data_IF_355909247720
#
_entry.id   IF_355909247720
#
_cell.length_a   1.000
_cell.length_b   1.000
_cell.length_c   1.000
_cell.angle_alpha   90.00
_cell.angle_beta   90.00
_cell.angle_gamma   90.00
#
_symmetry.space_group_name_H-M   'P 1'
#
loop_
_entity.id
_entity.type
_entity.pdbx_description
1 polymer ?
#
# COMPACT_ATOMS: atom_id res chain seq x y z
N UNK A 1 35.29 -29.86 12.68
CA UNK A 1 35.34 -28.73 13.53
C UNK A 1 35.79 -27.64 12.88
N UNK A 2 35.09 -26.71 13.12
CA UNK A 2 35.13 -25.24 12.53
C UNK A 2 35.95 -24.27 13.37
N UNK A 3 37.41 -23.39 12.86
CA UNK A 3 38.05 -23.15 13.71
C UNK A 3 38.25 -21.65 14.44
N UNK A 4 37.97 -22.39 15.92
CA UNK A 4 37.45 -21.37 17.18
C UNK A 4 38.52 -20.30 17.23
N UNK A 5 39.87 -19.86 16.06
CA UNK A 5 40.34 -19.13 16.42
C UNK A 5 40.84 -17.60 15.93
N UNK A 6 39.80 -17.13 14.60
CA UNK A 6 39.80 -16.15 14.27
C UNK A 6 38.81 -14.99 15.10
N UNK A 7 38.15 -15.48 15.55
CA UNK A 7 37.47 -14.30 16.20
C UNK A 7 38.33 -13.52 18.24
N UNK A 8 39.16 -14.17 18.31
CA UNK A 8 40.16 -13.51 19.13
C UNK A 8 40.82 -12.42 18.54
N UNK A 9 41.52 -12.49 17.76
CA UNK A 9 42.39 -11.60 16.77
C UNK A 9 41.77 -9.90 16.20
N UNK A 10 40.68 -10.43 15.65
CA UNK A 10 39.99 -9.18 15.19
C UNK A 10 39.44 -8.27 16.76
N UNK A 11 38.94 -8.82 17.82
CA UNK A 11 38.85 -8.56 18.79
C UNK A 11 40.18 -6.74 19.44
N UNK A 12 40.88 -8.03 19.34
CA UNK A 12 42.12 -7.08 19.71
C UNK A 12 42.34 -5.91 18.71
N UNK A 13 42.11 -5.88 17.69
CA UNK A 13 42.19 -5.05 16.44
C UNK A 13 41.49 -3.64 16.77
N UNK A 14 40.27 -4.19 16.94
CA UNK A 14 39.30 -2.72 17.06
C UNK A 14 39.68 -2.11 18.79
N UNK A 15 39.94 -2.46 19.70
CA UNK A 15 40.17 -2.31 21.15
C UNK A 15 41.37 -1.30 20.50
N UNK A 16 42.24 -1.92 19.83
CA UNK A 16 43.57 -0.35 19.15
C UNK A 16 42.83 0.77 18.25
N UNK A 17 41.57 0.57 17.51
CA UNK A 17 41.11 1.48 16.97
C UNK A 17 40.45 2.59 17.05
N UNK A 18 39.71 1.69 18.44
CA UNK A 18 38.93 2.67 19.35
C UNK A 18 39.66 3.64 20.31
N UNK A 19 41.15 3.12 20.69
CA UNK A 19 41.94 4.41 21.43
C UNK A 19 42.58 5.21 20.61
N UNK A 20 42.75 4.53 19.15
CA UNK A 20 43.26 5.85 18.51
C UNK A 20 42.17 7.03 18.17
N UNK A 21 41.16 6.49 18.20
CA UNK A 21 39.89 7.38 17.50
C UNK A 21 39.69 8.54 18.90
N UNK A 22 39.99 7.93 20.19
CA UNK A 22 39.63 8.28 21.54
C UNK A 22 41.22 9.72 21.43
N UNK A 23 42.35 8.68 21.39
CA UNK A 23 43.29 9.72 21.52
C UNK A 23 43.19 11.34 20.51
N UNK A 24 42.31 10.94 19.07
CA UNK A 24 42.33 11.96 18.29
C UNK A 24 40.94 12.73 18.69
N UNK A 25 40.04 12.30 19.90
CA UNK A 25 39.35 13.22 20.12
C UNK A 25 39.67 14.16 21.50
N UNK A 26 41.00 13.28 22.25
CA UNK A 26 41.29 14.38 23.13
C UNK A 26 42.77 15.34 22.81
N UNK A 27 43.06 14.61 21.61
CA UNK A 27 43.73 15.47 20.68
C UNK A 27 43.01 17.37 20.27
N UNK A 28 42.42 17.10 19.66
CA UNK A 28 41.19 17.50 19.06
C UNK A 28 40.04 18.95 20.01
N UNK A 29 39.89 17.82 21.34
CA UNK A 29 39.53 18.80 22.18
C UNK A 29 40.35 19.16 23.02
N UNK A 30 41.69 19.31 23.06
CA UNK A 30 42.80 19.78 24.05
C UNK A 30 43.11 21.39 23.92
N UNK A 31 43.10 22.06 25.14
CA UNK A 31 43.20 23.88 24.79
C UNK A 31 41.85 24.12 24.87
N UNK A 32 40.56 23.50 24.76
CA UNK A 32 39.23 24.09 25.09
C UNK A 32 38.98 24.48 26.23
N UNK A 33 39.03 25.72 26.78
CA UNK A 33 38.69 26.41 28.05
C UNK A 33 36.95 26.20 28.25
N UNK A 34 36.76 25.73 29.51
CA UNK A 34 35.43 25.64 29.93
C UNK A 34 34.47 24.37 29.45
N UNK A 35 35.29 23.23 29.58
CA UNK A 35 34.70 22.25 28.43
C UNK A 35 33.37 21.94 29.24
N UNK A 36 32.98 21.89 30.46
CA UNK A 36 31.68 21.82 30.86
C UNK A 36 31.13 22.37 31.65
N UNK A 37 31.27 23.66 31.20
CA UNK A 37 30.53 24.84 31.34
C UNK A 37 29.98 26.05 30.44
N UNK A 38 30.51 25.73 29.10
CA UNK A 38 29.58 26.32 28.35
C UNK A 38 29.14 25.67 26.88
N UNK A 39 27.93 25.78 26.95
CA UNK A 39 27.19 24.71 26.05
C UNK A 39 27.41 24.45 24.29
N UNK A 40 28.30 25.57 24.31
CA UNK A 40 28.63 25.67 22.89
C UNK A 40 30.02 24.85 22.69
N UNK A 41 30.56 24.92 23.56
CA UNK A 41 32.11 24.33 23.89
C UNK A 41 31.68 22.67 23.81
N UNK A 42 30.72 22.48 24.61
CA UNK A 42 30.02 21.21 24.57
C UNK A 42 29.56 20.67 23.53
N UNK A 43 29.12 21.08 22.62
CA UNK A 43 28.71 20.99 21.40
C UNK A 43 29.23 20.88 20.58
N UNK A 44 30.43 21.47 20.56
CA UNK A 44 31.80 21.51 19.15
C UNK A 44 32.38 20.24 19.68
N UNK A 45 32.71 19.62 21.02
CA UNK A 45 33.47 18.82 21.34
C UNK A 45 32.48 17.45 20.97
N UNK A 46 31.32 17.03 21.09
CA UNK A 46 29.83 16.43 20.60
C UNK A 46 30.00 16.32 18.84
N UNK A 47 30.16 17.60 18.65
CA UNK A 47 30.43 17.25 16.81
C UNK A 47 31.58 16.34 16.69
N UNK A 48 32.58 16.99 17.25
CA UNK A 48 34.30 16.08 16.79
C UNK A 48 34.07 15.01 17.37
N UNK A 49 33.29 14.44 18.73
CA UNK A 49 33.13 13.13 19.08
C UNK A 49 32.58 12.43 17.84
N UNK A 50 31.77 12.92 17.82
CA UNK A 50 30.77 12.34 16.37
C UNK A 50 31.41 12.17 14.76
N UNK A 51 32.29 13.02 14.85
CA UNK A 51 33.25 12.96 13.35
C UNK A 51 33.58 11.59 13.35
N UNK A 52 34.27 11.54 14.44
CA UNK A 52 36.04 10.82 14.78
C UNK A 52 35.17 9.39 14.74
N UNK A 53 33.95 9.47 15.58
CA UNK A 53 33.13 8.16 15.90
C UNK A 53 32.79 7.30 14.56
N UNK A 54 31.95 8.49 13.81
CA UNK A 54 31.23 7.86 13.01
C UNK A 54 31.96 7.63 11.54
N UNK A 55 33.54 7.68 11.30
CA UNK A 55 34.27 7.37 10.37
C UNK A 55 33.83 5.58 10.14
N UNK A 56 33.26 4.83 10.55
CA UNK A 56 33.41 3.57 9.93
C UNK A 56 32.25 2.99 8.62
N UNK A 57 33.02 2.97 8.31
CA UNK A 57 32.28 2.74 6.83
C UNK A 57 31.19 1.56 6.91
N UNK A 58 30.66 1.21 7.88
CA UNK A 58 29.67 -0.03 8.10
C UNK A 58 28.26 1.33 8.84
N UNK A 59 28.84 2.21 9.25
CA UNK A 59 27.54 2.77 9.87
C UNK A 59 27.23 3.89 8.73
N UNK A 60 28.42 4.13 8.22
CA UNK A 60 27.80 5.00 6.40
C UNK A 60 26.71 4.19 5.82
N UNK A 61 27.37 2.74 5.53
CA UNK A 61 26.76 2.19 4.55
C UNK A 61 25.06 1.82 4.97
N UNK A 62 24.88 2.08 6.34
CA UNK A 62 23.61 1.90 7.03
C UNK A 62 22.69 2.79 6.82
N UNK A 63 23.40 3.97 6.89
CA UNK A 63 22.72 5.05 7.18
C UNK A 63 22.22 5.26 5.72
N UNK A 64 23.06 5.12 4.22
CA UNK A 64 23.06 5.27 3.33
C UNK A 64 21.99 4.40 2.55
N UNK A 65 21.69 2.87 3.09
CA UNK A 65 20.88 1.77 2.97
C UNK A 65 19.57 2.51 3.43
N UNK A 66 19.36 3.02 4.64
CA UNK A 66 18.17 3.54 5.66
C UNK A 66 17.80 4.53 4.43
N UNK A 67 18.32 5.64 4.15
CA UNK A 67 18.05 6.36 3.43
C UNK A 67 17.76 6.05 1.95
N UNK A 68 18.20 5.34 1.06
CA UNK A 68 17.80 4.53 -0.28
C UNK A 68 16.37 3.65 0.42
N UNK A 69 16.58 3.14 1.17
CA UNK A 69 14.93 2.29 1.61
C UNK A 69 13.80 3.53 2.06
N UNK A 70 14.12 4.57 2.68
CA UNK A 70 13.08 5.53 2.77
C UNK A 70 12.92 6.27 1.75
N UNK A 71 13.59 6.57 0.52
CA UNK A 71 13.35 6.73 -0.90
C UNK A 71 12.70 6.16 -1.91
N UNK A 72 12.90 4.84 -1.60
CA UNK A 72 11.73 3.83 -2.24
C UNK A 72 10.80 3.46 -1.76
N UNK A 73 10.19 3.54 -0.82
CA UNK A 73 9.11 3.32 0.29
C UNK A 73 8.58 4.85 -0.55
N UNK A 74 9.02 5.86 -0.17
CA UNK A 74 7.89 7.36 -0.75
C UNK A 74 7.88 7.30 -1.81
N UNK A 75 8.73 6.75 -2.77
CA UNK A 75 8.45 6.60 -4.35
C UNK A 75 7.32 5.52 -4.54
N UNK A 76 7.29 4.15 -4.50
CA UNK A 76 6.22 3.62 -4.22
C UNK A 76 5.24 3.76 -3.49
N UNK A 77 4.64 4.43 -2.41
CA UNK A 77 3.43 5.20 -1.94
C UNK A 77 3.37 6.27 -2.86
N UNK A 78 3.90 6.83 -3.35
CA UNK A 78 3.68 8.10 -4.38
C UNK A 78 3.33 7.51 -6.11
N UNK A 79 4.13 6.45 -6.15
CA UNK A 79 3.34 5.72 -7.66
C UNK A 79 2.20 4.91 -7.03
N UNK A 80 2.25 4.61 -6.09
CA UNK A 80 0.36 3.54 -5.80
C UNK A 80 -0.34 4.98 -5.69
N UNK A 81 0.02 5.84 -5.07
CA UNK A 81 -1.18 6.82 -4.99
C UNK A 81 -1.41 7.47 -6.24
N UNK A 82 -0.52 7.85 -7.39
CA UNK A 82 -0.83 8.18 -8.34
C UNK A 82 -1.70 7.30 -9.72
N UNK A 83 -1.70 5.96 -9.28
CA UNK A 83 -1.54 5.21 -10.17
C UNK A 83 -3.87 5.01 -9.41
N UNK A 84 -3.69 5.05 -8.38
CA UNK A 84 -4.79 4.83 -7.64
C UNK A 84 -5.35 6.09 -7.76
N UNK A 85 -5.26 7.49 -7.98
CA UNK A 85 -5.36 8.79 -8.33
C UNK A 85 -5.95 8.70 -10.09
N UNK A 86 -5.22 7.77 -10.90
CA UNK A 86 -5.77 7.87 -12.33
C UNK A 86 -6.41 6.87 -12.55
N UNK A 87 -6.32 5.71 -11.73
CA UNK A 87 -7.74 4.84 -12.02
C UNK A 87 -9.24 5.32 -11.23
N UNK A 88 -8.93 5.64 -10.18
CA UNK A 88 -10.28 6.18 -9.59
C UNK A 88 -10.26 7.48 -9.14
N UNK A 89 -9.58 8.47 -9.78
CA UNK A 89 -10.42 9.70 -9.64
C UNK A 89 -10.79 10.74 -10.47
N UNK A 90 -10.64 9.87 -11.89
CA UNK A 90 -11.75 10.22 -12.96
C UNK A 90 -13.53 9.64 -12.56
N UNK A 91 -13.40 8.53 -11.77
CA UNK A 91 -15.10 8.12 -11.70
C UNK A 91 -15.20 8.82 -9.78
N UNK A 92 -14.35 9.30 -9.06
CA UNK A 92 -15.01 10.63 -8.36
C UNK A 92 -14.71 11.45 -8.25
N UNK A 93 -14.20 11.98 -9.88
CA UNK A 93 -14.64 13.30 -10.12
C UNK A 93 -15.94 14.02 -10.86
N UNK A 94 -16.62 12.71 -11.10
CA UNK A 94 -18.56 12.64 -11.65
C UNK A 94 -19.06 13.18 -10.97
N UNK A 95 -18.76 13.47 -9.33
CA UNK A 95 -19.65 14.16 -8.50
C UNK A 95 -19.34 15.89 -8.22
N UNK A 96 -18.36 16.28 -9.19
CA UNK A 96 -17.56 17.68 -9.25
C UNK A 96 -18.30 18.17 -10.40
N UNK A 97 -19.53 19.08 -10.27
CA UNK A 97 -19.47 19.51 -11.53
C UNK A 97 -19.00 21.34 -11.39
N UNK A 98 -17.75 21.18 -12.17
CA UNK A 98 -17.58 22.29 -12.91
C UNK A 98 -18.39 22.98 -14.10
N UNK A 99 -18.25 23.99 -14.12
CA UNK A 99 -18.81 24.85 -15.13
C UNK A 99 -19.70 24.43 -15.89
N UNK A 100 -20.72 24.96 -16.62
CA UNK A 100 -21.76 24.69 -17.70
C UNK A 100 -21.08 24.88 -19.19
N UNK A 101 -21.10 23.69 -19.59
CA UNK A 101 -20.93 23.60 -21.38
C UNK A 101 -22.11 24.29 -21.51
N UNK A 102 -22.40 25.19 -22.58
CA UNK A 102 -23.85 25.58 -23.30
C UNK A 102 -24.06 23.87 -23.85
N UNK A 103 -25.42 23.55 -23.79
CA UNK A 103 -26.16 22.51 -24.14
C UNK A 103 -26.71 22.97 -25.22
N UNK A 104 -26.38 23.61 -26.96
CA UNK A 104 -26.80 23.36 -27.75
C UNK A 104 -27.81 22.39 -28.03
N UNK A 105 -29.13 22.34 -27.90
CA UNK A 105 -30.09 20.80 -28.47
C UNK A 105 -29.73 20.74 -29.54
N UNK A 106 -29.42 19.44 -30.06
CA UNK A 106 -29.50 18.67 -31.05
C UNK A 106 -29.20 17.47 -31.05
N UNK A 107 -29.73 16.48 -32.23
CA UNK A 107 -29.81 14.81 -31.41
C UNK A 107 -28.28 14.52 -31.71
N UNK A 108 -27.59 14.05 -31.03
CA UNK A 108 -26.73 13.51 -30.83
C UNK A 108 -26.71 12.12 -30.49
N UNK A 109 -26.83 11.05 -31.25
CA UNK A 109 -26.94 9.85 -31.36
C UNK A 109 -24.97 9.46 -31.07
N UNK A 110 -25.00 8.28 -29.68
CA UNK A 110 -24.31 8.52 -29.03
C UNK A 110 -23.30 7.63 -30.36
N UNK A 111 -22.58 8.28 -30.89
CA UNK A 111 -21.48 7.49 -32.46
C UNK A 111 -20.36 7.46 -31.59
N UNK A 112 -20.10 6.26 -31.08
CA UNK A 112 -18.62 5.70 -29.96
C UNK A 112 -17.66 5.83 -30.76
N UNK A 113 -16.67 6.02 -30.15
CA UNK A 113 -15.14 6.41 -31.10
C UNK A 113 -14.36 5.90 -31.99
N UNK A 114 -14.72 4.41 -32.29
CA UNK A 114 -14.90 2.86 -33.59
C UNK A 114 -15.52 3.70 -34.87
N UNK A 115 -17.18 4.34 -34.00
CA UNK A 115 -17.74 3.94 -35.66
C UNK A 115 -17.37 4.85 -36.82
N UNK A 116 -16.27 4.91 -37.15
CA UNK A 116 -15.95 5.13 -39.01
C UNK A 116 -14.58 3.93 -39.15
N UNK A 117 -14.45 3.14 -38.39
CA UNK A 117 -13.08 2.81 -38.62
C UNK A 117 -13.55 0.80 -39.31
N UNK A 118 -14.58 1.03 -40.04
CA UNK A 118 -14.95 -0.24 -40.62
C UNK A 118 -14.48 -0.52 -41.82
N UNK A 119 -13.80 0.66 -42.68
CA UNK A 119 -13.59 0.45 -44.09
C UNK A 119 -12.03 0.09 -44.41
N UNK A 120 -11.36 -0.09 -43.21
CA UNK A 120 -9.79 -0.38 -43.48
C UNK A 120 -8.98 -0.92 -42.34
N UNK A 121 -10.01 -1.98 -41.87
CA UNK A 121 -9.11 -3.02 -41.13
C UNK A 121 -8.27 -4.02 -41.64
N UNK A 122 -7.06 -3.83 -42.30
CA UNK A 122 -6.27 -4.43 -42.72
C UNK A 122 -5.43 -5.33 -41.20
N UNK A 123 -6.10 -6.45 -41.12
CA UNK A 123 -5.86 -7.24 -40.11
C UNK A 123 -4.00 -7.31 -39.40
N UNK A 124 -3.94 -6.85 -38.33
CA UNK A 124 -2.98 -6.77 -37.64
C UNK A 124 -2.39 -8.52 -37.77
N UNK A 125 -1.72 -8.62 -38.74
CA UNK A 125 -1.00 -9.93 -39.41
C UNK A 125 -0.43 -11.40 -37.58
N UNK A 126 -1.08 -12.22 -37.65
CA UNK A 126 -0.32 -12.77 -37.29
C UNK A 126 0.64 -12.69 -36.01
N UNK A 127 1.29 -12.31 -36.67
CA UNK A 127 3.02 -11.90 -36.36
C UNK A 127 2.84 -10.71 -35.82
N UNK A 128 2.12 -9.80 -35.80
CA UNK A 128 1.94 -8.39 -35.07
C UNK A 128 1.30 -8.50 -33.78
N UNK A 129 0.90 -9.47 -33.67
CA UNK A 129 -0.14 -10.00 -32.56
C UNK A 129 -0.01 -10.50 -31.67
N UNK A 130 1.36 -11.52 -32.13
CA UNK A 130 2.43 -12.21 -31.69
C UNK A 130 3.50 -11.38 -30.65
N UNK A 131 3.91 -10.03 -31.77
CA UNK A 131 5.17 -8.99 -31.49
C UNK A 131 4.31 -8.35 -30.49
N UNK A 132 3.37 -7.78 -30.24
CA UNK A 132 3.01 -6.92 -28.90
C UNK A 132 2.49 -8.01 -27.90
N UNK A 133 2.11 -9.13 -27.93
CA UNK A 133 2.32 -10.27 -26.80
C UNK A 133 3.82 -10.60 -26.69
N UNK A 134 4.70 -10.91 -27.18
CA UNK A 134 6.23 -11.14 -26.93
C UNK A 134 6.37 -9.83 -26.47
N UNK A 135 6.10 -8.61 -27.37
CA UNK A 135 6.75 -7.12 -26.17
C UNK A 135 5.96 -6.83 -25.35
N UNK A 136 4.99 -7.17 -24.77
CA UNK A 136 3.88 -7.02 -23.62
C UNK A 136 4.97 -7.97 -22.25
N UNK A 137 5.54 -8.92 -22.24
CA UNK A 137 5.82 -9.90 -21.49
C UNK A 137 7.74 -9.49 -21.82
N UNK A 138 8.38 -9.47 -22.75
CA UNK A 138 9.60 -8.89 -22.65
C UNK A 138 9.53 -7.96 -22.32
N UNK A 139 8.46 -6.39 -22.19
CA UNK A 139 8.80 -5.34 -21.50
C UNK A 139 7.98 -5.52 -20.10
N UNK A 140 7.33 -6.32 -19.69
CA UNK A 140 6.98 -6.52 -18.55
C UNK A 140 8.43 -7.25 -17.50
N UNK A 141 9.11 -8.29 -17.87
CA UNK A 141 9.83 -8.55 -17.71
C UNK A 141 11.35 -7.75 -17.99
N UNK A 142 11.58 -6.67 -18.52
CA UNK A 142 12.53 -5.96 -18.70
C UNK A 142 11.99 -4.42 -17.60
N UNK A 143 10.69 -4.19 -17.93
CA UNK A 143 10.03 -3.33 -16.12
C UNK A 143 10.82 -3.92 -15.05
N UNK A 144 10.70 -5.34 -14.90
CA UNK A 144 10.83 -6.33 -13.76
C UNK A 144 12.27 -6.16 -13.06
N UNK A 145 13.28 -6.34 -14.37
CA UNK A 145 14.88 -6.32 -14.29
C UNK A 145 14.90 -5.14 -14.28
N UNK A 146 14.10 -3.79 -14.74
CA UNK A 146 14.71 -2.47 -14.31
C UNK A 146 15.19 -2.29 -12.52
N UNK A 147 16.01 -1.84 -11.56
CA UNK A 147 16.41 -1.48 -10.44
C UNK A 147 15.13 -0.42 -9.62
N UNK A 148 14.62 0.07 -10.66
CA UNK A 148 13.56 1.24 -10.19
C UNK A 148 12.77 1.41 -10.91
N UNK A 149 12.04 0.19 -11.29
CA UNK A 149 10.65 -0.64 -11.71
C UNK A 149 10.02 -1.11 -10.07
N UNK A 150 8.82 0.05 -10.20
CA UNK A 150 7.45 -0.19 -8.55
C UNK A 150 6.67 -1.11 -9.26
N UNK A 151 6.29 -2.46 -9.10
CA UNK A 151 4.95 -3.15 -9.48
C UNK A 151 3.87 -2.29 -9.27
N UNK A 152 3.27 -1.98 -9.84
CA UNK A 152 1.86 -1.33 -10.41
C UNK A 152 0.50 -2.41 -9.28
N UNK A 153 -0.32 -2.03 -8.97
CA UNK A 153 -1.48 -2.54 -8.97
C UNK A 153 -2.00 -3.71 -9.88
N UNK A 154 -2.00 -2.68 -11.07
CA UNK A 154 -2.64 -3.53 -12.40
C UNK A 154 -1.65 -4.81 -12.38
N UNK A 155 -0.21 -4.73 -12.27
CA UNK A 155 0.34 -5.86 -12.65
C UNK A 155 0.41 -7.15 -11.47
N UNK A 156 -0.13 -6.33 -10.42
CA UNK A 156 -0.04 -7.43 -9.42
C UNK A 156 -1.26 -8.36 -9.67
N UNK A 157 -2.49 -7.67 -10.29
CA UNK A 157 -3.52 -7.93 -10.50
C UNK A 157 -3.54 -9.74 -11.57
N UNK A 158 -2.74 -8.94 -12.88
CA UNK A 158 -2.58 -9.38 -13.61
C UNK A 158 -1.74 -10.87 -13.35
N UNK A 159 -0.69 -10.64 -12.32
CA UNK A 159 -0.14 -11.90 -12.00
C UNK A 159 -0.98 -12.56 -11.34
N UNK A 160 -1.75 -12.04 -10.51
CA UNK A 160 -3.08 -13.21 -9.59
C UNK A 160 -4.05 -14.10 -10.73
N UNK A 161 -4.37 -13.50 -11.74
CA UNK A 161 -5.10 -13.51 -12.58
C UNK A 161 -4.71 -14.78 -13.80
N UNK A 162 -3.51 -15.02 -13.76
CA UNK A 162 -2.19 -15.93 -14.71
C UNK A 162 -2.19 -16.99 -13.82
N UNK A 163 -1.96 -16.55 -12.23
CA UNK A 163 -1.66 -17.81 -11.56
C UNK A 163 -3.14 -18.38 -11.26
N UNK A 164 -3.86 -18.04 -11.24
CA UNK A 164 -5.50 -18.55 -10.84
C UNK A 164 -6.08 -18.87 -12.17
N UNK A 165 -5.56 -18.82 -13.39
CA UNK A 165 -5.59 -19.69 -14.61
C UNK A 165 -4.95 -20.55 -14.68
N UNK A 166 -3.01 -20.48 -14.38
CA UNK A 166 -2.40 -21.78 -14.05
C UNK A 166 -2.89 -22.66 -13.27
N UNK A 167 -3.90 -22.25 -11.96
CA UNK A 167 -4.45 -23.54 -10.97
C UNK A 167 -5.08 -24.41 -11.71
N UNK A 168 -6.23 -23.27 -12.39
CA UNK A 168 -7.47 -24.00 -13.21
C UNK A 168 -6.80 -24.85 -14.60
N UNK A 169 -5.90 -24.59 -14.95
CA UNK A 169 -5.27 -25.42 -15.87
C UNK A 169 -4.96 -26.55 -14.96
N UNK A 170 -4.14 -26.78 -14.05
CA UNK A 170 -3.61 -27.36 -13.31
C UNK A 170 -4.52 -28.48 -12.95
N UNK A 171 -5.72 -27.78 -12.31
CA UNK A 171 -6.69 -28.69 -12.12
C UNK A 171 -7.73 -29.46 -12.75
N UNK A 172 -7.90 -29.07 -13.97
CA UNK A 172 -8.59 -29.67 -15.10
C UNK A 172 -9.99 -28.97 -15.41
N UNK A 173 -9.90 -28.07 -14.32
CA UNK A 173 -10.98 -27.83 -14.11
C UNK A 173 -11.68 -26.24 -14.95
N UNK A 174 -12.36 -25.70 -15.58
CA UNK A 174 -12.90 -24.76 -16.07
C UNK A 174 -13.61 -24.23 -15.15
N UNK A 175 -13.62 -22.94 -15.31
CA UNK A 175 -13.70 -21.35 -13.93
C UNK A 175 -15.18 -21.60 -14.09
N UNK A 176 -15.77 -21.42 -12.75
CA UNK A 176 -17.40 -21.28 -12.99
C UNK A 176 -18.18 -19.92 -13.48
N UNK A 177 -19.20 -20.70 -15.29
CA UNK A 177 -19.44 -19.32 -15.47
C UNK A 177 -19.96 -18.17 -14.64
N UNK A 178 -20.07 -16.94 -14.92
CA UNK A 178 -20.23 -15.71 -14.39
C UNK A 178 -22.33 -15.71 -14.59
N UNK A 179 -23.18 -16.62 -14.84
CA UNK A 179 -24.83 -16.79 -14.61
C UNK A 179 -25.85 -15.68 -13.59
N UNK A 180 -26.46 -15.33 -13.74
CA UNK A 180 -26.99 -14.84 -12.67
C UNK A 180 -27.78 -15.93 -11.53
N UNK A 181 -27.75 -17.28 -11.97
CA UNK A 181 -28.05 -17.84 -10.76
C UNK A 181 -26.83 -18.42 -9.90
N UNK A 182 -25.51 -18.23 -10.46
CA UNK A 182 -24.30 -18.81 -9.88
C UNK A 182 -23.76 -17.52 -9.12
N UNK A 183 -23.75 -15.90 -9.66
CA UNK A 183 -24.03 -15.04 -9.12
C UNK A 183 -24.88 -14.80 -7.66
N UNK A 184 -25.75 -15.18 -7.85
CA UNK A 184 -27.10 -14.96 -6.29
C UNK A 184 -26.39 -16.15 -5.53
N UNK A 185 -25.94 -16.95 -5.89
CA UNK A 185 -25.92 -18.39 -5.01
C UNK A 185 -24.13 -18.17 -4.14
N UNK A 186 -23.49 -16.94 -5.07
CA UNK A 186 -22.40 -16.05 -4.84
C UNK A 186 -22.30 -15.33 -3.74
N UNK A 187 -23.29 -14.56 -3.79
CA UNK A 187 -23.97 -13.40 -2.93
C UNK A 187 -24.52 -13.57 -2.00
N UNK A 188 -25.14 -14.78 -2.21
CA UNK A 188 -25.91 -15.94 -0.42
C UNK A 188 -24.71 -16.03 -0.14
N UNK A 189 -24.19 -16.75 -0.87
CA UNK A 189 -22.76 -17.61 0.24
C UNK A 189 -22.01 -16.13 1.09
N UNK A 190 -21.82 -15.20 0.08
CA UNK A 190 -20.81 -14.00 0.82
C UNK A 190 -21.97 -13.33 1.61
N UNK A 191 -22.93 -13.25 1.61
CA UNK A 191 -23.65 -12.32 2.84
C UNK A 191 -24.00 -13.35 4.22
N UNK A 192 -23.97 -14.57 4.13
CA UNK A 192 -23.93 -15.53 5.29
C UNK A 192 -22.14 -15.80 5.75
N UNK A 193 -21.50 -15.78 4.90
CA UNK A 193 -19.82 -15.73 5.44
C UNK A 193 -20.04 -14.64 6.41
N UNK A 194 -20.53 -13.27 5.87
CA UNK A 194 -20.13 -11.90 6.22
C UNK A 194 -21.58 -11.98 7.76
N UNK A 195 -22.30 -12.66 7.77
CA UNK A 195 -23.35 -12.66 8.65
C UNK A 195 -22.33 -13.24 10.03
N UNK A 196 -21.46 -14.59 9.56
CA UNK A 196 -21.14 -15.25 10.50
C UNK A 196 -19.77 -14.79 10.90
N UNK A 197 -18.84 -14.03 10.52
CA UNK A 197 -17.91 -13.44 10.83
C UNK A 197 -18.19 -12.08 12.00
N UNK A 198 -19.79 -11.54 11.46
CA UNK A 198 -20.24 -10.19 12.12
C UNK A 198 -20.52 -11.25 13.63
N UNK A 199 -21.28 -12.30 13.24
CA UNK A 199 -22.25 -12.64 14.62
C UNK A 199 -21.15 -13.37 15.43
N UNK A 200 -19.43 -14.04 14.68
CA UNK A 200 -18.70 -14.53 15.85
C UNK A 200 -17.74 -12.97 16.49
N UNK A 201 -17.64 -12.10 15.40
CA UNK A 201 -17.08 -10.68 16.09
C UNK A 201 -18.29 -10.47 17.36
N UNK A 202 -19.60 -10.76 17.53
CA UNK A 202 -20.36 -10.10 18.78
C UNK A 202 -20.28 -11.16 19.56
N UNK A 203 -19.81 -12.56 19.22
CA UNK A 203 -20.01 -13.54 20.37
C UNK A 203 -18.51 -12.82 21.05
N UNK A 204 -17.65 -13.25 20.45
CA UNK A 204 -15.83 -12.96 20.95
C UNK A 204 -15.54 -11.23 21.79
N UNK A 205 -16.47 -10.26 21.18
CA UNK A 205 -16.57 -9.32 22.14
C UNK A 205 -17.50 -9.60 23.78
N UNK A 206 -18.54 -10.29 23.22
CA UNK A 206 -19.61 -10.13 24.79
C UNK A 206 -18.72 -11.94 25.65
N UNK A 207 -17.90 -12.52 25.24
CA UNK A 207 -17.42 -13.51 26.17
C UNK A 207 -16.13 -12.58 26.92
N UNK A 208 -16.24 -11.07 26.81
CA UNK A 208 -14.82 -10.39 27.13
C UNK A 208 -15.47 -9.99 28.47
N UNK A 209 -14.61 -10.58 29.93
CA UNK A 209 -15.34 -10.31 30.90
C UNK A 209 -15.55 -8.97 31.47
N UNK A 210 -14.78 -8.01 30.70
CA UNK A 210 -15.15 -6.47 31.51
C UNK A 210 -15.19 -5.45 30.00
N UNK A 211 -16.61 -5.85 30.47
CA UNK A 211 -17.49 -4.39 29.22
C UNK A 211 -17.17 -4.55 27.99
N UNK A 212 -16.99 -5.38 27.60
CA UNK A 212 -16.33 -5.74 25.94
C UNK A 212 -17.88 -4.38 25.19
N UNK A 213 -16.98 -3.75 23.70
CA UNK A 213 -17.80 -3.01 22.93
C UNK A 213 -19.36 -3.34 22.85
N UNK A 214 -19.75 -4.52 22.62
CA UNK A 214 -20.37 -5.69 22.86
C UNK A 214 -20.90 -5.00 21.55
N UNK A 215 -22.06 -5.01 21.11
CA UNK A 215 -22.60 -4.60 19.98
C UNK A 215 -21.72 -3.79 18.90
N UNK A 216 -21.36 -2.71 19.31
CA UNK A 216 -20.60 -1.58 18.70
C UNK A 216 -19.56 -1.66 17.49
N UNK A 217 -18.96 -2.84 18.11
CA UNK A 217 -18.08 -3.46 17.12
C UNK A 217 -18.47 -3.84 15.45
N UNK A 218 -19.66 -3.85 15.70
CA UNK A 218 -20.17 -4.60 13.95
C UNK A 218 -20.52 -3.01 13.08
N UNK A 219 -20.41 -2.52 11.86
CA UNK A 219 -20.68 -1.54 11.24
C UNK A 219 -22.41 -1.38 10.96
N UNK A 220 -22.73 -0.28 10.86
CA UNK A 220 -24.41 -0.10 11.16
C UNK A 220 -25.36 -1.01 9.85
N UNK A 221 -24.25 -1.32 9.03
CA UNK A 221 -25.15 -2.46 8.00
C UNK A 221 -24.97 -3.89 8.74
N UNK A 222 -23.74 -3.99 9.46
CA UNK A 222 -24.06 -5.56 9.90
C UNK A 222 -24.85 -5.12 11.11
N UNK A 223 -24.92 -3.88 11.60
CA UNK A 223 -26.05 -4.15 12.97
C UNK A 223 -27.21 -4.27 12.64
N UNK A 224 -27.98 -3.79 11.53
CA UNK A 224 -29.41 -3.84 11.00
C UNK A 224 -29.41 -5.61 10.12
N UNK A 225 -28.29 -6.33 9.61
CA UNK A 225 -28.59 -7.45 8.89
C UNK A 225 -28.76 -8.47 10.28
N UNK A 226 -27.60 -8.36 11.89
CA UNK A 226 -27.92 -9.17 12.92
C UNK A 226 -29.17 -8.69 13.82
N UNK A 227 -29.78 -7.29 13.80
CA UNK A 227 -30.72 -7.09 14.55
C UNK A 227 -31.40 -5.85 14.07
N UNK A 228 -32.05 -6.40 12.82
CA UNK A 228 -33.03 -5.67 12.57
C UNK A 228 -34.12 -4.64 13.08
N UNK A 229 -34.32 -5.16 14.16
CA UNK A 229 -35.30 -4.50 15.14
C UNK A 229 -34.59 -3.49 15.96
N UNK A 230 -33.57 -3.27 16.02
CA UNK A 230 -33.32 -2.03 16.87
C UNK A 230 -33.23 -0.76 15.69
N UNK A 231 -33.69 -0.78 14.20
CA UNK A 231 -33.98 0.19 13.45
C UNK A 231 -34.76 0.63 13.04
N UNK A 232 -35.73 0.19 13.61
CA UNK A 232 -37.64 0.42 13.63
C UNK A 232 -37.31 1.90 14.36
N UNK A 233 -37.51 3.04 13.72
CA UNK A 233 -37.84 4.47 14.42
C UNK A 233 -39.16 4.18 15.19
N UNK A 234 -39.00 4.56 15.76
CA UNK A 234 -40.04 5.23 16.88
C UNK A 234 -41.03 6.04 16.04
N UNK A 235 -42.68 5.80 16.01
CA UNK A 235 -43.30 6.94 14.89
C UNK A 235 -43.36 8.30 15.93
N UNK A 236 -42.41 8.39 17.15
CA UNK A 236 -42.83 9.22 18.32
C UNK A 236 -41.38 10.50 17.94
N UNK A 237 -40.56 10.29 17.37
CA UNK A 237 -39.22 11.36 17.10
C UNK A 237 -39.79 12.26 16.33
N UNK A 238 -41.06 12.48 15.25
CA UNK A 238 -41.28 13.63 14.79
C UNK A 238 -42.18 14.57 15.97
N UNK A 239 -42.30 14.13 17.17
CA UNK A 239 -43.88 15.12 17.50
C UNK A 239 -43.49 16.32 18.34
N UNK A 240 -41.99 16.16 18.72
CA UNK A 240 -41.72 16.43 20.04
C UNK A 240 -41.36 18.30 19.56
N UNK A 241 -41.26 18.79 18.38
CA UNK A 241 -41.23 20.16 18.14
C UNK A 241 -42.14 21.06 17.26
N UNK A 242 -43.47 21.29 17.51
CA UNK A 242 -44.25 21.77 17.09
C UNK A 242 -45.56 22.18 18.27
N UNK A 243 -45.05 23.16 19.15
CA UNK A 243 -46.00 23.74 19.68
C UNK A 243 -45.43 24.42 20.74
N UNK A 244 -44.88 25.95 20.77
CA UNK A 244 -44.65 26.90 21.52
C UNK A 244 -44.52 28.42 20.95
N UNK A 245 -45.75 28.75 20.49
CA UNK A 245 -45.69 30.08 19.74
C UNK A 245 -46.94 30.93 20.43
#
# INVERSE_FOLDING_TARGET
MPPKSKKKADAASKKALEKKKQKVIEDKTFGLKNKNKSKKVQQHIQSVTRNVMNTDGRTQRENEAKKKAKAANKARKKAEKAEQDALFGEALMYGKKKKALDAKEGKVEAKGRDHGDDEKKSGTSRAMKMMYQMDAKEMEDRLREDPNYVPTLEDEIEAQRQAMVAKLKASGKKGTPVTPETFKAWQEKKRKRHADEAKKLVEAELKKKKGGKGLSVLSGKDLFEYKKELFQDDDEALEGVAEEE
#
